data_IF_091741054383
#
_entry.id   IF_091741054383
#
_cell.length_a   1.000
_cell.length_b   1.000
_cell.length_c   1.000
_cell.angle_alpha   90.00
_cell.angle_beta   90.00
_cell.angle_gamma   90.00
#
_symmetry.space_group_name_H-M   'P 1'
#
loop_
_entity.id
_entity.type
_entity.pdbx_description
1 polymer ?
#
# COMPACT_ATOMS: atom_id res chain seq x y z
N UNK A 1 2.67 11.30 -4.15
CA UNK A 1 1.55 10.98 -4.34
C UNK A 1 1.68 9.42 -2.86
N UNK A 2 1.57 8.86 -2.12
CA UNK A 2 2.11 7.88 -1.57
C UNK A 2 1.53 6.63 -0.97
N UNK A 3 1.67 5.18 -1.27
CA UNK A 3 1.06 4.20 -1.29
C UNK A 3 1.55 3.38 0.57
N UNK A 4 -0.11 2.99 1.03
CA UNK A 4 0.33 2.54 2.17
C UNK A 4 0.00 1.03 1.59
N UNK A 5 0.88 0.21 2.31
CA UNK A 5 0.97 -1.34 2.50
C UNK A 5 0.44 -1.77 4.03
N UNK A 6 -0.26 -2.65 3.98
CA UNK A 6 -0.89 -3.53 4.98
C UNK A 6 -0.54 -4.59 4.81
N UNK A 7 0.46 -5.30 5.74
CA UNK A 7 0.10 -6.75 5.53
C UNK A 7 0.32 -7.19 7.14
N UNK A 8 -0.32 -8.23 6.87
CA UNK A 8 -1.20 -9.38 8.20
C UNK A 8 -0.10 -10.82 8.63
N UNK A 9 0.47 -10.67 7.52
CA UNK A 9 1.74 -11.67 8.01
C UNK A 9 3.52 -11.49 7.88
N UNK A 10 3.95 -11.26 9.39
CA UNK A 10 5.35 -11.00 9.16
C UNK A 10 6.29 -11.45 8.27
N UNK A 11 6.21 -12.69 7.60
CA UNK A 11 7.13 -13.04 6.59
C UNK A 11 7.06 -13.09 5.05
N UNK A 12 5.56 -12.49 4.97
CA UNK A 12 4.69 -11.72 3.65
C UNK A 12 5.29 -10.59 2.87
N UNK A 13 6.21 -10.76 2.43
CA UNK A 13 6.47 -9.08 1.98
C UNK A 13 6.08 -8.41 0.19
N UNK A 14 5.82 -7.27 0.07
CA UNK A 14 5.15 -7.11 -0.95
C UNK A 14 5.51 -7.47 -2.52
N UNK A 15 6.70 -7.98 -2.29
CA UNK A 15 7.51 -8.42 -3.36
C UNK A 15 7.25 -7.99 -4.65
N UNK A 16 6.74 -8.44 -6.09
CA UNK A 16 6.58 -7.43 -7.28
C UNK A 16 5.89 -6.19 -7.18
N UNK A 17 5.06 -6.17 -6.07
CA UNK A 17 4.41 -4.09 -5.95
C UNK A 17 5.43 -3.39 -4.95
N UNK A 18 6.62 -4.01 -4.73
CA UNK A 18 7.80 -3.27 -4.07
C UNK A 18 8.95 -2.63 -5.05
N UNK A 19 8.85 -3.86 -6.01
CA UNK A 19 9.48 -3.33 -7.26
C UNK A 19 9.42 -2.87 -8.43
N UNK A 20 7.79 -2.74 -8.60
CA UNK A 20 6.95 -1.77 -9.29
C UNK A 20 7.06 -0.37 -8.64
N UNK A 21 6.77 -0.22 -7.53
CA UNK A 21 6.85 0.86 -6.46
C UNK A 21 8.05 1.34 -7.18
N UNK A 22 9.32 0.86 -6.27
CA UNK A 22 10.95 1.17 -6.82
C UNK A 22 11.10 1.40 -7.48
N UNK A 23 10.90 1.40 -8.76
CA UNK A 23 10.51 1.51 -9.89
C UNK A 23 10.29 2.56 -10.79
N UNK A 24 9.21 3.06 -10.24
CA UNK A 24 8.38 4.34 -10.64
C UNK A 24 8.85 5.15 -9.32
N UNK A 25 9.58 5.19 -8.16
CA UNK A 25 9.90 6.43 -7.77
C UNK A 25 8.72 6.53 -6.58
N UNK A 26 7.60 5.23 -6.24
CA UNK A 26 6.79 5.90 -5.49
C UNK A 26 7.05 6.02 -4.54
N UNK A 27 6.37 7.01 -3.49
CA UNK A 27 6.95 7.22 -1.44
C UNK A 27 5.80 5.61 -1.40
N UNK A 28 6.29 4.68 -0.24
CA UNK A 28 5.52 4.06 0.09
C UNK A 28 5.90 3.31 1.70
N UNK A 29 4.92 2.88 2.50
CA UNK A 29 5.14 2.56 3.55
C UNK A 29 4.61 1.76 4.06
N UNK A 30 5.42 0.62 4.43
CA UNK A 30 4.40 -0.84 5.08
C UNK A 30 4.30 -0.54 6.54
N UNK A 31 2.71 -1.28 6.54
CA UNK A 31 2.77 -1.44 8.10
C UNK A 31 2.16 -3.07 8.26
N UNK A 32 3.18 -3.91 9.59
CA UNK A 32 2.90 -4.95 9.71
C UNK A 32 1.78 -5.06 11.00
N UNK A 33 0.24 -5.51 10.68
CA UNK A 33 -0.56 -5.68 11.54
C UNK A 33 -0.47 -7.01 12.11
N UNK A 34 0.06 -7.90 11.75
CA UNK A 34 0.45 -9.00 12.83
C UNK A 34 1.65 -8.66 14.03
N UNK A 35 1.95 -7.72 14.28
CA UNK A 35 2.86 -7.39 15.15
C UNK A 35 1.74 -6.10 16.30
N UNK A 36 1.08 -5.57 15.77
CA UNK A 36 -0.09 -4.99 16.78
C UNK A 36 0.73 -3.47 16.15
N UNK A 37 1.11 -3.33 14.47
CA UNK A 37 1.72 -1.55 14.26
C UNK A 37 0.33 -0.67 13.84
N UNK A 38 0.61 0.22 14.74
CA UNK A 38 0.16 1.42 14.58
C UNK A 38 -0.44 2.23 13.14
N UNK A 39 -1.88 2.10 12.71
CA UNK A 39 -2.64 2.97 11.59
C UNK A 39 -1.92 4.30 11.89
N UNK A 40 -1.41 4.93 10.78
CA UNK A 40 -1.13 6.43 10.60
C UNK A 40 -2.51 7.33 10.83
N UNK A 41 -2.50 8.29 11.12
CA UNK A 41 -3.73 8.83 12.27
C UNK A 41 -4.54 9.55 11.23
N UNK A 42 -3.52 9.90 9.99
CA UNK A 42 -4.06 10.92 9.31
C UNK A 42 -4.03 10.43 7.74
N UNK A 43 -4.71 9.69 7.33
CA UNK A 43 -5.00 9.37 6.00
C UNK A 43 -6.26 9.48 5.76
N UNK A 44 -7.08 11.07 4.69
CA UNK A 44 -8.02 10.84 3.98
C UNK A 44 -8.09 10.22 2.71
N UNK A 45 -8.37 9.04 2.87
CA UNK A 45 -8.51 8.33 1.22
C UNK A 45 -9.90 8.82 0.79
N UNK A 46 -9.66 9.88 -0.65
CA UNK A 46 -10.71 10.18 -0.93
C UNK A 46 -10.75 9.05 -2.85
N UNK A 47 -11.66 8.07 -2.31
CA UNK A 47 -11.55 6.98 -3.52
C UNK A 47 -13.06 7.85 -4.64
N UNK A 48 -11.97 8.21 -5.87
CA UNK A 48 -12.66 8.55 -6.66
C UNK A 48 -13.02 7.18 -7.66
N UNK A 49 -13.70 5.98 -7.84
CA UNK A 49 -13.75 4.83 -8.34
C UNK A 49 -13.80 5.48 -9.74
N UNK A 50 -13.00 5.38 -11.13
CA UNK A 50 -13.06 5.52 -12.24
C UNK A 50 -13.09 3.70 -12.80
N UNK A 51 -14.53 3.11 -13.26
CA UNK A 51 -14.89 2.10 -13.74
C UNK A 51 -14.01 2.18 -15.43
N UNK A 52 -13.44 2.28 -15.68
CA UNK A 52 -12.95 1.82 -16.81
C UNK A 52 -13.31 0.85 -17.30
N UNK A 53 -14.57 0.64 -17.92
CA UNK A 53 -14.92 -0.93 -18.39
C UNK A 53 -13.80 -1.52 -19.67
N UNK A 54 -13.46 -2.47 -18.96
CA UNK A 54 -12.47 -2.99 -19.89
C UNK A 54 -13.18 -3.50 -21.28
N UNK A 55 -13.09 -2.96 -22.88
CA UNK A 55 -13.65 -3.61 -24.05
C UNK A 55 -12.89 -4.56 -24.23
#
# INVERSE_FOLDING_TARGET
>A
MSVLILKNVSNEGPGIIEDYLKGNYFDYKVIDLSKGEALPIEYNFQYTWRSNECK
#
